data_IF_974896581459
#
_entry.id   IF_974896581459
#
_cell.length_a   1.000
_cell.length_b   1.000
_cell.length_c   1.000
_cell.angle_alpha   90.00
_cell.angle_beta   90.00
_cell.angle_gamma   90.00
#
_symmetry.space_group_name_H-M   'P 1'
#
loop_
_entity.id
_entity.type
_entity.pdbx_description
1 polymer ?
#
# COMPACT_ATOMS: atom_id res chain seq x y z
N UNK A 1 8.68 3.68 6.60
CA UNK A 1 7.94 4.81 6.56
C UNK A 1 7.06 5.21 7.43
N UNK A 2 7.48 4.14 8.66
CA UNK A 2 6.38 4.22 10.06
C UNK A 2 7.18 5.30 11.01
N UNK A 3 8.74 5.14 10.55
CA UNK A 3 9.46 6.37 11.21
C UNK A 3 9.51 7.78 10.78
N UNK A 4 8.80 8.38 9.33
CA UNK A 4 8.79 9.30 8.60
C UNK A 4 7.30 9.80 9.84
N UNK A 5 6.66 9.56 10.34
CA UNK A 5 5.39 10.26 10.77
C UNK A 5 5.83 10.14 12.14
N UNK A 6 6.51 10.12 13.07
CA UNK A 6 6.29 9.47 14.52
C UNK A 6 7.22 10.38 15.55
N UNK A 7 6.61 11.60 15.95
CA UNK A 7 7.08 12.06 17.17
C UNK A 7 7.29 10.61 18.58
N UNK A 8 8.33 10.62 19.08
CA UNK A 8 8.03 9.68 19.93
C UNK A 8 7.49 9.37 21.39
N UNK A 9 6.32 10.55 21.48
CA UNK A 9 5.80 10.95 22.91
C UNK A 9 4.33 10.19 23.05
N UNK A 10 3.65 9.89 22.16
CA UNK A 10 2.34 9.30 22.11
C UNK A 10 2.35 7.80 21.66
N UNK A 11 2.03 7.02 22.49
CA UNK A 11 2.44 5.26 21.60
C UNK A 11 0.81 5.18 21.48
N UNK A 12 -0.34 5.74 21.48
CA UNK A 12 -1.55 5.61 21.40
C UNK A 12 -2.38 6.35 20.10
N UNK A 13 -1.67 7.46 19.58
CA UNK A 13 -1.54 8.14 18.36
C UNK A 13 -0.95 7.81 17.13
N UNK A 14 -0.20 6.71 17.18
CA UNK A 14 0.18 6.34 15.72
C UNK A 14 -0.19 5.37 15.23
N UNK A 15 -0.22 6.00 13.75
CA UNK A 15 -0.57 4.97 12.55
C UNK A 15 0.48 3.88 12.49
N UNK A 16 1.55 3.99 13.47
CA UNK A 16 2.10 2.37 13.22
C UNK A 16 1.40 1.01 13.57
N UNK A 17 -0.13 1.05 14.11
CA UNK A 17 -0.56 -0.18 13.84
C UNK A 17 -0.95 -0.51 12.69
N UNK A 18 -1.43 0.38 11.83
CA UNK A 18 -2.03 0.17 10.97
C UNK A 18 -1.31 -0.13 9.69
N UNK A 19 0.15 0.62 9.90
CA UNK A 19 1.38 -0.07 9.10
C UNK A 19 2.13 -1.45 9.25
N UNK A 20 1.59 -1.41 10.97
CA UNK A 20 2.27 -3.02 11.01
C UNK A 20 1.52 -4.30 10.57
N UNK A 21 0.18 -3.88 10.74
CA UNK A 21 -0.75 -4.72 10.30
C UNK A 21 -0.32 -4.95 8.86
N UNK A 22 -0.47 -3.40 8.20
CA UNK A 22 -0.47 -4.07 6.52
C UNK A 22 1.17 -4.96 6.19
N UNK A 23 2.02 -4.58 6.78
CA UNK A 23 3.14 -5.40 6.63
C UNK A 23 3.10 -6.51 7.18
N UNK A 24 2.45 -6.96 8.08
CA UNK A 24 1.77 -8.82 8.49
C UNK A 24 1.37 -9.34 7.30
N UNK A 25 -0.47 -8.43 6.89
CA UNK A 25 -0.24 -8.80 5.73
C UNK A 25 0.37 -9.24 4.27
N UNK A 26 0.96 -8.42 4.05
CA UNK A 26 2.14 -8.64 2.99
C UNK A 26 3.04 -10.17 3.67
N UNK A 27 3.37 -9.93 4.32
CA UNK A 27 4.41 -11.35 4.73
C UNK A 27 3.56 -12.25 4.94
N UNK A 28 2.42 -12.47 5.50
CA UNK A 28 1.37 -14.30 5.34
C UNK A 28 1.26 -14.14 3.91
N UNK A 29 0.97 -13.18 3.00
CA UNK A 29 0.60 -13.51 1.84
C UNK A 29 1.37 -14.13 0.82
N UNK A 30 3.00 -13.46 1.19
CA UNK A 30 3.99 -14.03 0.56
C UNK A 30 4.16 -15.64 1.18
N UNK A 31 4.07 -15.46 2.10
CA UNK A 31 4.50 -16.75 2.58
C UNK A 31 3.76 -18.07 1.97
N UNK A 32 1.74 -17.48 1.71
CA UNK A 32 1.03 -18.45 1.12
C UNK A 32 2.04 -18.83 -0.56
N UNK A 33 2.14 -17.89 -0.87
CA UNK A 33 2.70 -17.63 -2.36
C UNK A 33 3.94 -18.38 -2.58
N UNK A 34 4.90 -18.15 -2.33
CA UNK A 34 6.32 -19.64 -1.86
C UNK A 34 6.07 -20.71 -1.36
N UNK A 35 4.43 -20.89 -0.41
CA UNK A 35 4.03 -22.59 0.19
C UNK A 35 3.69 -22.99 -1.60
N UNK A 36 3.19 -21.97 -2.09
CA UNK A 36 2.29 -22.53 -3.20
C UNK A 36 3.08 -23.06 -4.40
N UNK A 37 4.17 -22.10 -4.44
CA UNK A 37 5.64 -21.90 -6.16
C UNK A 37 6.17 -23.44 -5.86
N UNK A 38 6.70 -23.67 -3.99
CA UNK A 38 7.15 -25.40 -4.08
C UNK A 38 6.20 -26.15 -4.00
N UNK A 39 4.77 -26.29 -3.49
CA UNK A 39 4.11 -27.13 -3.35
C UNK A 39 3.60 -27.74 -4.65
N UNK A 40 3.33 -26.70 -5.75
CA UNK A 40 2.29 -27.00 -6.63
C UNK A 40 2.91 -26.69 -8.13
N UNK A 41 4.21 -26.08 -8.29
CA UNK A 41 4.89 -25.53 -9.48
C UNK A 41 6.54 -26.56 -9.14
N UNK A 42 6.72 -26.76 -8.15
CA UNK A 42 8.53 -27.14 -8.05
C UNK A 42 9.55 -26.32 -8.30
N UNK A 43 9.07 -25.10 -8.35
CA UNK A 43 10.17 -24.26 -8.45
C UNK A 43 11.36 -23.98 -7.35
N UNK A 44 12.48 -24.47 -8.17
CA UNK A 44 13.60 -23.49 -7.64
C UNK A 44 14.04 -22.51 -6.62
N UNK A 45 13.49 -22.64 -5.29
CA UNK A 45 13.67 -21.20 -4.88
C UNK A 45 15.25 -20.97 -4.70
N UNK A 46 15.91 -19.31 -5.12
CA UNK A 46 17.05 -19.01 -5.12
C UNK A 46 17.26 -18.50 -3.98
N UNK A 47 18.47 -18.25 -3.38
CA UNK A 47 18.81 -17.43 -2.30
C UNK A 47 18.90 -16.27 -2.61
N UNK A 48 18.71 -15.70 -3.83
CA UNK A 48 18.46 -13.71 -4.16
C UNK A 48 16.97 -13.51 -4.16
N UNK A 49 15.98 -14.73 -4.54
CA UNK A 49 14.41 -14.88 -4.78
C UNK A 49 14.25 -14.28 -3.07
N UNK A 50 14.74 -14.81 -2.32
CA UNK A 50 14.27 -14.73 -0.73
C UNK A 50 14.61 -13.82 -0.33
N UNK A 51 15.56 -12.99 -0.51
CA UNK A 51 16.19 -11.50 -0.08
C UNK A 51 15.35 -10.18 -0.76
N UNK A 52 15.01 -10.67 -2.14
CA UNK A 52 14.81 -9.57 -2.85
C UNK A 52 13.04 -9.13 -2.82
N UNK A 53 12.38 -10.31 -2.76
CA UNK A 53 11.05 -10.55 -3.72
C UNK A 53 10.12 -9.39 -2.01
N UNK A 54 10.82 -10.05 -0.94
CA UNK A 54 10.27 -9.41 0.15
C UNK A 54 9.78 -7.93 -0.05
N UNK A 55 11.42 -7.43 -0.39
CA UNK A 55 11.67 -5.79 -0.39
C UNK A 55 10.43 -5.33 -1.71
N UNK A 56 10.56 -5.89 -2.39
CA UNK A 56 9.93 -5.62 -3.94
C UNK A 56 8.38 -5.55 -3.58
N UNK A 57 7.85 -6.86 -2.91
CA UNK A 57 6.44 -7.11 -2.74
C UNK A 57 5.88 -5.95 -1.93
N UNK A 58 6.53 -5.29 -0.93
CA UNK A 58 6.39 -4.38 0.27
C UNK A 58 6.44 -3.71 -0.04
N UNK A 59 7.22 -2.57 -1.20
CA UNK A 59 6.93 -1.77 -2.15
C UNK A 59 6.25 -1.44 -2.92
N UNK A 60 5.66 -2.00 -3.26
CA UNK A 60 4.33 -2.56 -4.15
C UNK A 60 3.34 -2.69 -3.32
N UNK A 61 3.28 -3.21 -2.03
CA UNK A 61 2.51 -2.97 -1.21
C UNK A 61 1.84 -1.38 -0.80
N UNK A 62 3.02 -1.30 -0.05
CA UNK A 62 2.97 0.25 0.24
C UNK A 62 2.39 0.96 0.00
N UNK A 63 2.75 1.33 -1.82
CA UNK A 63 2.10 2.19 -2.60
C UNK A 63 0.32 2.15 -2.83
N UNK A 64 0.01 1.05 -2.87
CA UNK A 64 -1.70 0.63 -2.98
C UNK A 64 -1.66 1.32 -1.66
N UNK A 65 -1.51 0.97 -0.63
CA UNK A 65 -1.99 1.40 0.85
C UNK A 65 -1.75 3.12 0.77
N UNK A 66 -0.92 3.62 0.74
CA UNK A 66 -1.15 5.09 0.49
C UNK A 66 -1.79 5.39 -0.12
N UNK A 67 -2.14 5.27 -1.37
CA UNK A 67 -3.53 5.84 -2.15
C UNK A 67 -4.56 5.27 -1.64
N UNK A 68 -4.72 4.59 -1.25
CA UNK A 68 -6.05 3.90 -0.21
C UNK A 68 -6.30 5.07 1.11
N UNK A 69 -5.19 5.22 1.74
CA UNK A 69 -5.02 6.17 2.85
C UNK A 69 -5.34 7.72 2.83
N UNK A 70 -4.57 7.98 1.97
CA UNK A 70 -4.94 9.50 0.95
C UNK A 70 -6.57 9.57 0.46
N UNK A 71 -7.09 8.34 0.17
CA UNK A 71 -8.23 9.08 -0.20
C UNK A 71 -9.14 8.39 1.36
N UNK A 72 -8.91 8.42 1.90
CA UNK A 72 -10.02 7.68 3.10
C UNK A 72 -9.72 8.71 4.33
N UNK A 73 -8.61 9.74 3.98
CA UNK A 73 -8.57 10.80 4.93
C UNK A 73 -9.10 12.52 3.46
N UNK A 74 -8.48 11.92 2.49
CA UNK A 74 -9.96 12.97 1.99
C UNK A 74 -11.31 12.66 1.97
N UNK A 75 -11.80 11.43 1.79
CA UNK A 75 -12.99 11.58 2.02
C UNK A 75 -13.34 12.23 3.71
N UNK A 76 -12.68 11.48 5.02
CA UNK A 76 -13.03 11.77 6.28
C UNK A 76 -12.85 13.21 6.67
N UNK A 77 -12.07 14.01 5.66
CA UNK A 77 -11.90 15.52 5.95
C UNK A 77 -13.47 16.50 4.72
N UNK A 78 -14.02 15.81 4.09
CA UNK A 78 -14.99 16.34 3.23
C UNK A 78 -16.30 15.66 3.55
N UNK A 79 -16.54 14.82 3.97
CA UNK A 79 -17.53 14.09 4.47
C UNK A 79 -17.68 13.66 5.77
N UNK A 80 -18.16 14.42 6.57
CA UNK A 80 -18.32 14.42 8.35
C UNK A 80 -19.53 13.95 8.53
N UNK A 81 -20.34 13.72 7.40
CA UNK A 81 -21.76 12.38 7.40
C UNK A 81 -21.46 10.96 7.73
N UNK A 82 -20.37 10.25 7.83
CA UNK A 82 -20.33 9.12 7.59
C UNK A 82 -20.76 8.51 8.74
N UNK A 83 -21.36 7.55 9.29
CA UNK A 83 -22.10 6.89 10.30
C UNK A 83 -21.09 6.12 10.88
N UNK A 84 -20.77 5.15 9.83
CA UNK A 84 -19.73 4.03 10.33
C UNK A 84 -18.01 4.01 9.10
N UNK A 85 -17.00 3.79 9.69
CA UNK A 85 -15.74 3.18 9.24
C UNK A 85 -15.62 2.28 8.30
N UNK A 86 -16.58 1.37 8.29
CA UNK A 86 -16.73 0.39 6.72
C UNK A 86 -17.21 1.10 5.71
N UNK A 87 -18.64 1.67 6.11
CA UNK A 87 -19.47 2.78 4.64
C UNK A 87 -18.07 4.04 4.04
N UNK A 88 -17.15 4.60 4.74
CA UNK A 88 -15.72 5.50 4.37
C UNK A 88 -14.82 4.51 3.56
N UNK A 89 -14.72 3.38 4.27
CA UNK A 89 -13.61 2.16 3.31
C UNK A 89 -14.25 2.14 2.58
N UNK A 90 -15.61 1.16 2.37
CA UNK A 90 -16.36 1.51 1.13
C UNK A 90 -16.50 2.05 0.18
N UNK A 91 -16.68 3.68 0.03
CA UNK A 91 -16.64 4.05 -0.29
C UNK A 91 -14.94 4.54 -0.94
N UNK A 92 -14.62 4.68 -0.51
CA UNK A 92 -12.93 4.95 -0.29
C UNK A 92 -12.49 4.00 -1.84
N UNK A 93 -12.80 2.43 -1.49
CA UNK A 93 -12.61 1.76 -2.61
C UNK A 93 -13.62 1.59 -4.02
N UNK A 94 -14.42 2.40 -3.68
CA UNK A 94 -15.54 2.72 -4.66
C UNK A 94 -14.51 3.83 -5.87
N UNK A 95 -13.98 4.33 -5.47
CA UNK A 95 -13.11 5.67 -6.27
C UNK A 95 -11.73 5.03 -6.56
N UNK A 96 -10.83 4.35 -6.10
CA UNK A 96 -9.25 4.45 -5.94
C UNK A 96 -9.20 2.48 -5.99
N UNK A 97 -10.29 1.60 -5.82
CA UNK A 97 -10.41 0.08 -6.73
C UNK A 97 -10.30 -0.05 -7.46
N UNK A 98 -10.60 0.91 -8.72
CA UNK A 98 -10.09 0.37 -10.13
C UNK A 98 -8.88 0.86 -10.63
N UNK A 99 -8.59 1.94 -9.42
CA UNK A 99 -6.70 2.00 -9.58
C UNK A 99 -5.97 0.85 -9.54
N UNK A 100 -6.37 0.38 -8.33
CA UNK A 100 -5.54 -0.59 -7.45
C UNK A 100 -5.73 -1.64 -8.20
N UNK A 101 -6.78 -2.18 -8.65
CA UNK A 101 -6.97 -3.44 -9.90
C UNK A 101 -6.24 -2.95 -10.62
N UNK A 102 -6.44 -2.31 -11.65
CA UNK A 102 -5.44 -1.91 -12.59
C UNK A 102 -3.49 -1.75 -12.71
N UNK A 103 -3.84 -1.40 -11.20
CA UNK A 103 -2.03 -1.49 -10.95
C UNK A 103 -1.34 -3.25 -10.60
N UNK A 104 -2.64 -3.78 -9.93
CA UNK A 104 -2.46 -5.20 -9.87
C UNK A 104 -2.28 -6.09 -10.82
N UNK A 105 -3.02 -5.50 -11.81
CA UNK A 105 -3.25 -6.65 -13.10
C UNK A 105 -1.56 -5.98 -14.03
N UNK A 106 -1.36 -5.02 -13.93
CA UNK A 106 -0.14 -4.25 -14.95
C UNK A 106 1.24 -5.01 -13.90
N UNK A 107 1.34 -5.10 -12.78
CA UNK A 107 2.45 -5.51 -11.70
C UNK A 107 1.97 -7.34 -12.28
N UNK A 108 1.50 -7.43 -12.04
CA UNK A 108 0.93 -9.06 -12.67
C UNK A 108 1.68 -9.70 -13.70
N UNK A 109 1.02 -8.75 -14.83
CA UNK A 109 1.69 -8.80 -16.23
C UNK A 109 3.40 -8.70 -16.50
N UNK A 110 3.79 -8.03 -16.06
CA UNK A 110 4.93 -7.30 -15.54
C UNK A 110 5.86 -8.30 -15.36
N UNK A 111 5.49 -9.20 -14.58
CA UNK A 111 6.45 -10.12 -13.71
C UNK A 111 6.16 -11.15 -14.33
N UNK A 112 4.80 -11.92 -15.00
CA UNK A 112 4.41 -12.76 -15.88
C UNK A 112 5.48 -12.48 -17.28
N UNK A 113 5.50 -11.26 -17.85
CA UNK A 113 6.61 -11.12 -19.07
C UNK A 113 7.98 -11.16 -18.54
N UNK A 114 8.77 -11.06 -17.48
CA UNK A 114 9.99 -11.47 -17.04
C UNK A 114 10.00 -12.72 -16.56
N UNK A 115 8.91 -13.27 -16.73
CA UNK A 115 8.96 -14.87 -16.75
C UNK A 115 9.29 -15.59 -17.44
N UNK A 116 9.06 -15.01 -18.71
CA UNK A 116 9.48 -15.55 -20.40
C UNK A 116 11.17 -15.51 -20.59
N UNK A 117 11.97 -14.92 -19.65
CA UNK A 117 13.14 -14.76 -20.06
C UNK A 117 14.24 -16.05 -19.92
N UNK A 118 14.90 -16.04 -20.46
CA UNK A 118 15.94 -17.12 -21.08
C UNK A 118 16.81 -17.48 -19.58
N UNK A 119 16.77 -16.68 -18.82
CA UNK A 119 17.42 -16.71 -17.27
C UNK A 119 16.59 -17.38 -16.00
N UNK A 120 17.12 -18.40 -15.95
CA UNK A 120 16.44 -19.26 -14.92
C UNK A 120 16.53 -19.02 -13.31
N UNK A 121 17.21 -18.07 -12.96
CA UNK A 121 16.99 -17.69 -11.76
C UNK A 121 16.01 -16.32 -11.59
N UNK A 122 15.69 -15.84 -13.17
CA UNK A 122 14.93 -14.73 -13.03
C UNK A 122 13.54 -15.39 -13.53
N UNK A 123 13.25 -16.29 -14.41
CA UNK A 123 12.10 -16.89 -14.47
C UNK A 123 11.54 -17.45 -13.13
N UNK A 124 12.06 -18.34 -12.04
CA UNK A 124 12.02 -18.60 -10.58
C UNK A 124 11.26 -16.94 -9.97
N UNK A 125 11.88 -15.89 -10.04
CA UNK A 125 11.84 -14.82 -9.31
C UNK A 125 10.68 -14.26 -10.04
N UNK A 126 10.48 -14.27 -11.28
CA UNK A 126 9.17 -13.75 -11.64
C UNK A 126 7.87 -14.25 -11.53
N UNK A 127 7.62 -15.76 -11.44
CA UNK A 127 6.75 -16.58 -11.13
C UNK A 127 6.41 -16.27 -9.78
N UNK A 128 6.91 -16.48 -9.19
CA UNK A 128 6.91 -15.76 -6.92
C UNK A 128 6.68 -14.89 -7.28
N UNK A 129 6.80 -13.41 -7.64
CA UNK A 129 6.61 -12.34 -7.70
C UNK A 129 5.11 -12.21 -8.31
N UNK A 130 4.78 -12.79 -9.66
CA UNK A 130 3.39 -12.93 -9.99
C UNK A 130 2.37 -13.65 -8.69
N UNK A 131 2.81 -14.72 -8.84
CA UNK A 131 1.86 -15.49 -8.10
C UNK A 131 1.45 -14.44 -6.52
N UNK A 132 2.53 -14.19 -5.85
CA UNK A 132 2.28 -13.14 -4.57
C UNK A 132 1.33 -11.45 -5.02
N UNK A 133 1.44 -11.09 -5.90
CA UNK A 133 0.85 -9.91 -6.44
C UNK A 133 -0.43 -10.55 -6.65
N UNK A 134 -0.85 -11.60 -7.12
CA UNK A 134 -1.87 -12.03 -7.48
C UNK A 134 -2.90 -12.55 -6.39
N UNK A 135 -2.40 -13.46 -5.37
CA UNK A 135 -2.60 -13.62 -3.93
C UNK A 135 -2.93 -12.46 -3.14
N UNK A 136 -2.12 -11.29 -3.04
CA UNK A 136 -2.54 -9.99 -2.46
C UNK A 136 -3.57 -9.33 -3.08
N UNK A 137 -4.08 -9.50 -4.13
CA UNK A 137 -5.03 -8.84 -4.65
C UNK A 137 -6.47 -9.49 -4.62
N UNK A 138 -6.30 -11.58 -4.46
CA UNK A 138 -7.09 -11.94 -3.79
C UNK A 138 -7.68 -11.68 -2.22
N UNK A 139 -6.86 -11.46 -1.50
CA UNK A 139 -7.03 -11.26 0.18
C UNK A 139 -7.28 -10.37 0.12
N UNK A 140 -7.45 -8.86 -0.46
CA UNK A 140 -8.21 -7.53 -0.33
C UNK A 140 -9.73 -8.13 -0.46
N UNK A 141 -10.86 -8.65 -0.76
CA UNK A 141 -12.08 -9.13 -0.19
C UNK A 141 -12.27 -9.65 1.33
N UNK A 142 -11.10 -10.20 1.82
CA UNK A 142 -11.28 -10.68 2.76
C UNK A 142 -11.26 -9.60 4.07
N UNK A 143 -10.81 -8.57 3.91
CA UNK A 143 -10.11 -6.97 4.64
C UNK A 143 -12.06 -6.96 4.47
N UNK A 144 -13.11 -7.51 3.97
CA UNK A 144 -14.69 -6.67 3.86
C UNK A 144 -15.14 -7.37 5.21
N UNK A 145 -14.68 -8.80 5.53
CA UNK A 145 -15.20 -9.89 6.64
C UNK A 145 -15.51 -8.93 7.69
N UNK A 146 -14.51 -9.08 8.45
CA UNK A 146 -14.10 -8.66 10.07
C UNK A 146 -14.71 -7.54 10.66
N UNK A 147 -14.21 -6.41 9.71
CA UNK A 147 -14.47 -4.88 9.61
C UNK A 147 -16.36 -4.67 9.58
N UNK A 148 -16.92 -5.82 8.62
CA UNK A 148 -18.34 -5.54 9.09
C UNK A 148 -18.96 -5.98 10.46
N UNK A 149 -18.61 -7.21 10.91
CA UNK A 149 -18.90 -7.78 12.48
C UNK A 149 -18.31 -7.04 14.10
N UNK A 150 -18.09 -5.94 13.42
CA UNK A 150 -17.50 -4.77 14.86
C UNK A 150 -18.54 -4.04 15.45
N UNK A 151 -19.30 -4.15 16.98
CA UNK A 151 -20.04 -3.57 17.23
C UNK A 151 -20.08 -1.97 17.29
N UNK A 152 -18.41 -2.14 17.84
CA UNK A 152 -18.43 -0.23 18.31
C UNK A 152 -17.78 0.69 16.90
N UNK A 153 -19.02 0.68 16.11
CA UNK A 153 -18.60 1.99 14.90
C UNK A 153 -18.30 3.18 15.35
N UNK A 154 -18.88 3.52 16.47
CA UNK A 154 -18.61 5.21 16.67
C UNK A 154 -17.04 5.52 17.26
N UNK A 155 -16.35 4.31 17.77
CA UNK A 155 -15.22 4.20 18.76
C UNK A 155 -14.07 4.41 17.67
N UNK A 156 -14.61 3.48 16.71
CA UNK A 156 -13.52 3.56 15.47
C UNK A 156 -13.29 4.94 14.41
N UNK A 157 -14.44 5.39 14.31
CA UNK A 157 -14.22 6.55 13.52
C UNK A 157 -13.71 7.51 14.49
N UNK A 158 -13.92 7.76 15.59
CA UNK A 158 -13.31 8.75 16.15
C UNK A 158 -11.57 8.91 16.43
N UNK A 159 -11.59 6.79 16.69
CA UNK A 159 -9.79 7.08 17.16
C UNK A 159 -9.31 7.47 14.94
N UNK A 160 -9.68 7.25 14.30
CA UNK A 160 -9.51 7.38 12.98
C UNK A 160 -9.38 8.85 12.54
N UNK A 161 -10.26 9.77 12.71
CA UNK A 161 -10.68 10.78 12.75
C UNK A 161 -9.46 11.70 13.90
N UNK A 162 -9.08 11.24 14.78
CA UNK A 162 -7.74 11.38 15.54
C UNK A 162 -6.68 11.92 15.35
N UNK A 163 -6.71 10.61 14.52
CA UNK A 163 -5.44 10.32 13.43
C UNK A 163 -5.26 10.38 12.31
N UNK A 164 -6.33 11.05 11.52
CA UNK A 164 -6.60 12.01 10.83
C UNK A 164 -5.78 13.24 10.63
N UNK A 165 -6.30 13.93 11.48
CA UNK A 165 -5.97 15.22 11.88
C UNK A 165 -4.52 15.27 12.46
N UNK A 166 -3.89 14.25 12.87
CA UNK A 166 -2.74 14.03 13.39
C UNK A 166 -1.74 14.44 12.47
N UNK A 167 -1.77 13.92 11.45
CA UNK A 167 -1.02 13.90 10.56
C UNK A 167 -0.99 14.45 8.96
N UNK A 168 -2.33 15.12 9.26
CA UNK A 168 -2.36 16.70 8.58
C UNK A 168 -1.04 18.00 9.63
N UNK A 169 -1.12 17.84 10.56
CA UNK A 169 -0.38 18.56 11.76
C UNK A 169 1.66 18.01 11.49
N UNK A 170 1.92 16.98 10.76
CA UNK A 170 2.86 16.63 10.35
C UNK A 170 3.98 17.62 10.16
N UNK A 171 4.91 17.79 10.28
CA UNK A 171 6.33 18.65 10.05
C UNK A 171 6.38 18.60 8.14
N UNK A 172 6.31 16.76 7.79
CA UNK A 172 6.30 16.52 6.52
C UNK A 172 5.58 17.43 5.54
N UNK A 173 4.01 17.00 5.90
CA UNK A 173 3.15 17.85 5.28
C UNK A 173 3.36 19.59 4.79
N UNK A 174 3.81 19.89 6.13
CA UNK A 174 3.73 21.56 6.29
C UNK A 174 4.84 21.76 5.32
N UNK A 175 6.24 21.00 5.16
CA UNK A 175 7.71 21.10 4.78
C UNK A 175 7.30 21.02 2.77
N UNK A 176 6.32 19.64 2.75
CA UNK A 176 6.22 19.51 1.28
C UNK A 176 5.49 20.73 0.88
N UNK A 177 4.26 21.23 1.46
CA UNK A 177 3.48 22.46 0.86
C UNK A 177 3.95 23.44 0.72
N UNK A 178 4.69 24.27 1.52
CA UNK A 178 5.60 25.51 1.82
C UNK A 178 6.50 25.63 1.18
N UNK A 179 7.58 24.30 0.85
CA UNK A 179 9.04 24.56 0.37
C UNK A 179 9.03 23.71 -0.55
N UNK A 180 7.69 23.03 -0.81
CA UNK A 180 8.51 21.77 -2.20
C UNK A 180 7.55 21.69 -3.09
N UNK A 181 6.48 21.84 -3.18
CA UNK A 181 5.31 22.13 -4.45
C UNK A 181 5.67 23.11 -4.83
N UNK A 182 5.58 24.56 -4.12
CA UNK A 182 6.00 26.06 -5.12
C UNK A 182 7.57 25.79 -5.50
N UNK A 183 8.59 25.35 -4.98
CA UNK A 183 9.70 24.97 -5.75
C UNK A 183 10.23 23.97 -7.12
N UNK A 184 9.43 22.83 -6.86
CA UNK A 184 8.55 21.84 -8.46
C UNK A 184 7.74 23.10 -9.21
N UNK A 185 7.01 23.54 -8.85
CA UNK A 185 5.83 24.53 -9.99
C UNK A 185 6.89 25.61 -10.22
N UNK A 186 8.25 25.86 -10.16
CA UNK A 186 8.54 26.69 -10.18
C UNK A 186 9.10 27.28 -12.06
N UNK A 187 8.61 27.88 -12.94
CA UNK A 187 8.77 27.99 -13.73
C UNK A 187 10.53 27.67 -14.28
N UNK A 188 11.53 28.07 -13.42
CA UNK A 188 12.98 27.72 -13.95
C UNK A 188 13.02 25.91 -14.00
N UNK A 189 12.18 25.69 -12.79
CA UNK A 189 12.60 23.99 -12.35
C UNK A 189 11.82 23.36 -13.80
N UNK A 190 10.82 23.20 -14.29
CA UNK A 190 10.04 23.29 -14.79
C UNK A 190 10.82 23.06 -16.58
N UNK A 191 11.74 24.11 -16.92
CA UNK A 191 12.07 23.83 -18.02
C UNK A 191 13.42 23.44 -18.17
N UNK A 192 14.10 23.33 -16.77
CA UNK A 192 15.20 22.62 -16.64
C UNK A 192 14.64 20.93 -16.46
N UNK A 193 13.88 20.59 -16.21
CA UNK A 193 13.75 19.14 -16.06
C UNK A 193 13.13 19.01 -17.96
N UNK A 194 12.34 19.62 -18.37
CA UNK A 194 11.79 19.48 -19.70
C UNK A 194 12.81 19.64 -20.71
N UNK A 195 14.41 20.52 -20.42
CA UNK A 195 15.55 20.58 -20.98
C UNK A 195 16.58 19.05 -20.89
N UNK A 196 16.49 18.43 -19.41
CA UNK A 196 16.89 17.44 -19.01
C UNK A 196 16.37 15.99 -19.71
N UNK A 197 15.18 15.63 -19.85
CA UNK A 197 14.30 14.41 -20.51
C UNK A 197 14.60 15.16 -21.95
#
# INVERSE_FOLDING_TARGET
VALALGNARDPVRSRFGLGLWGILIVLFSMGIAFGVAVCVMRIEITMITLEVVPFLILAIGVDNMFILTNELDRLTRCQSHFHSLPQLVGEAMMHVGPSITVAAASESLAFLVGAYTKIPALESFCMVAALAVARRYDLCPWIKKPYVLSPDKARQIRAYSDDAAAVDSSVVQTFLDSKWIPLLFAKWTQRLVVRLV
#
